data_IF_959858095744
#
_entry.id   IF_959858095744
#
_cell.length_a   1.000
_cell.length_b   1.000
_cell.length_c   1.000
_cell.angle_alpha   90.00
_cell.angle_beta   90.00
_cell.angle_gamma   90.00
#
_symmetry.space_group_name_H-M   'P 1'
#
loop_
_entity.id
_entity.type
_entity.pdbx_description
1 polymer ?
#
# COMPACT_ATOMS: atom_id res chain seq x y z
N UNK A 1 -6.15 10.54 -28.36
CA UNK A 1 -4.75 10.00 -28.72
C UNK A 1 -3.89 10.00 -27.83
N UNK A 2 -3.25 11.31 -28.18
CA UNK A 2 -1.94 11.29 -27.50
C UNK A 2 -2.01 11.82 -25.55
N UNK A 3 -3.19 12.18 -25.16
CA UNK A 3 -3.74 12.41 -23.58
C UNK A 3 -3.59 10.84 -23.59
N UNK A 4 -4.18 10.03 -24.39
CA UNK A 4 -4.06 8.91 -23.73
C UNK A 4 -3.29 7.78 -23.52
N UNK A 5 -2.03 7.87 -24.51
CA UNK A 5 -0.28 7.39 -24.36
C UNK A 5 0.01 8.19 -23.95
N UNK A 6 -0.15 9.24 -23.15
CA UNK A 6 0.52 9.95 -22.28
C UNK A 6 0.22 9.38 -20.83
N UNK A 7 -1.57 9.11 -20.59
CA UNK A 7 -1.51 8.26 -19.52
C UNK A 7 -1.05 7.42 -19.43
N UNK A 8 -1.08 6.29 -20.42
CA UNK A 8 -0.31 4.82 -20.44
C UNK A 8 0.96 4.86 -20.32
N UNK A 9 1.51 6.25 -20.83
CA UNK A 9 3.40 6.26 -20.79
C UNK A 9 3.30 6.60 -19.03
N UNK A 10 2.86 7.00 -18.64
CA UNK A 10 2.67 7.83 -16.74
C UNK A 10 2.70 6.81 -16.24
N UNK A 11 1.27 5.98 -16.16
CA UNK A 11 1.23 4.79 -15.32
C UNK A 11 2.03 4.19 -15.69
N UNK A 12 2.69 3.92 -16.73
CA UNK A 12 3.81 2.21 -17.02
C UNK A 12 4.77 2.78 -16.23
N UNK A 13 5.49 4.13 -16.16
CA UNK A 13 7.10 4.79 -15.54
C UNK A 13 6.35 4.53 -14.02
N UNK A 14 4.98 4.97 -13.28
CA UNK A 14 4.46 4.70 -12.13
C UNK A 14 4.56 3.51 -11.65
N UNK A 15 4.78 2.83 -12.17
CA UNK A 15 4.17 1.19 -11.82
C UNK A 15 6.18 0.69 -11.38
N UNK A 16 6.70 1.28 -12.76
CA UNK A 16 8.34 0.75 -12.65
C UNK A 16 9.13 1.44 -11.62
N UNK A 17 8.89 2.67 -11.19
CA UNK A 17 9.28 3.41 -10.06
C UNK A 17 9.32 2.39 -9.00
N UNK A 18 7.42 2.57 -8.88
CA UNK A 18 6.88 1.87 -7.74
C UNK A 18 7.79 0.11 -7.31
N UNK A 19 7.92 -0.40 -8.27
CA UNK A 19 8.64 -1.73 -8.46
C UNK A 19 10.29 -2.07 -8.03
N UNK A 20 10.74 -0.84 -8.66
CA UNK A 20 12.37 -0.63 -7.94
C UNK A 20 12.24 -0.57 -6.57
N UNK A 21 11.39 0.50 -6.26
CA UNK A 21 11.50 1.10 -4.83
C UNK A 21 11.33 0.14 -3.94
N UNK A 22 10.31 -0.55 -4.26
CA UNK A 22 9.89 -2.19 -3.76
C UNK A 22 10.85 -3.38 -3.50
N UNK A 23 11.81 -3.25 -4.46
CA UNK A 23 12.85 -4.11 -4.84
C UNK A 23 13.98 -3.82 -3.78
N UNK A 24 14.44 -2.69 -3.73
CA UNK A 24 14.86 -1.95 -2.97
C UNK A 24 15.19 -2.45 -1.27
N UNK A 25 13.61 -1.58 -0.91
CA UNK A 25 13.23 -2.10 0.44
C UNK A 25 13.20 -4.01 0.96
N UNK A 26 12.94 -4.75 -0.19
CA UNK A 26 13.07 -5.89 0.49
C UNK A 26 14.39 -6.50 0.38
N UNK A 27 15.54 -5.93 0.07
CA UNK A 27 16.76 -5.90 -0.28
C UNK A 27 17.13 -5.40 1.20
N UNK A 28 17.02 -4.58 1.10
CA UNK A 28 17.09 -3.58 2.81
C UNK A 28 17.18 -4.75 3.85
N UNK A 29 18.42 -4.90 4.79
CA UNK A 29 18.59 -5.59 5.80
C UNK A 29 17.32 -5.40 7.05
N UNK A 30 17.14 -4.03 7.23
CA UNK A 30 16.00 -2.98 8.18
C UNK A 30 14.82 -2.46 7.57
N UNK A 31 14.14 -3.07 5.82
CA UNK A 31 12.90 -2.91 5.56
C UNK A 31 12.96 -0.85 5.09
N UNK A 32 14.44 -0.19 5.19
CA UNK A 32 14.32 0.83 5.33
C UNK A 32 15.44 1.74 4.08
N UNK A 33 15.29 2.73 3.52
CA UNK A 33 15.65 3.31 1.89
C UNK A 33 16.48 4.62 2.36
N UNK A 34 17.33 4.70 2.11
CA UNK A 34 17.85 6.25 2.15
C UNK A 34 18.15 6.69 0.75
N UNK A 35 17.39 7.33 -0.50
CA UNK A 35 17.86 7.88 -2.10
C UNK A 35 17.37 9.24 -1.84
N UNK A 36 18.23 10.21 -3.06
CA UNK A 36 18.16 11.06 -3.01
C UNK A 36 16.90 11.45 -4.61
N UNK A 37 16.11 12.56 -4.66
CA UNK A 37 14.81 12.46 -5.09
C UNK A 37 15.46 12.36 -6.69
N UNK A 38 16.48 13.71 -6.71
CA UNK A 38 17.55 13.84 -8.08
C UNK A 38 18.13 12.52 -8.71
N UNK A 39 18.73 11.57 -8.13
CA UNK A 39 18.99 10.70 -8.18
C UNK A 39 18.01 9.69 -8.97
N UNK A 40 16.95 9.62 -8.57
CA UNK A 40 15.54 8.94 -8.61
C UNK A 40 15.44 9.17 -10.01
N UNK A 41 14.94 10.84 -10.26
CA UNK A 41 14.38 11.09 -11.44
C UNK A 41 15.42 11.05 -12.36
N UNK A 42 16.72 10.55 -12.58
CA UNK A 42 18.14 11.05 -13.55
C UNK A 42 17.81 9.61 -13.34
N UNK A 43 17.67 8.41 -12.79
CA UNK A 43 17.58 7.57 -13.29
C UNK A 43 16.45 6.84 -13.89
N UNK A 44 15.00 7.34 -14.00
CA UNK A 44 14.16 7.12 -14.65
C UNK A 44 13.75 8.20 -15.98
N UNK A 45 14.35 9.10 -15.99
CA UNK A 45 14.33 10.02 -17.38
C UNK A 45 13.54 10.83 -17.44
N UNK A 46 12.77 11.47 -15.99
CA UNK A 46 11.49 11.57 -15.51
C UNK A 46 11.78 13.11 -14.78
N UNK A 47 10.77 13.96 -14.70
CA UNK A 47 10.78 15.17 -13.67
C UNK A 47 10.39 14.24 -12.35
N UNK A 48 10.97 15.35 -11.19
CA UNK A 48 11.13 15.37 -9.81
C UNK A 48 9.82 14.90 -9.09
N UNK A 49 8.73 16.12 -10.09
CA UNK A 49 7.43 15.39 -9.81
C UNK A 49 6.53 14.40 -9.91
N UNK A 50 7.18 13.80 -10.55
CA UNK A 50 6.47 11.68 -10.95
C UNK A 50 7.32 10.81 -10.03
N UNK A 51 8.43 11.65 -9.63
CA UNK A 51 9.04 10.76 -8.05
C UNK A 51 7.82 10.65 -6.84
N UNK A 52 7.39 12.40 -6.90
CA UNK A 52 6.38 12.73 -5.84
C UNK A 52 5.30 11.94 -5.52
N UNK A 53 4.83 11.42 -7.08
CA UNK A 53 3.01 11.64 -7.80
C UNK A 53 3.57 9.98 -6.98
N UNK A 54 4.53 9.33 -7.38
CA UNK A 54 4.60 7.64 -6.94
C UNK A 54 4.69 7.85 -5.47
N UNK A 55 5.57 8.78 -4.90
CA UNK A 55 5.95 8.51 -3.17
C UNK A 55 4.18 8.65 -2.62
N UNK A 56 3.74 9.96 -3.43
CA UNK A 56 2.05 10.13 -2.77
C UNK A 56 1.04 9.15 -2.94
N UNK A 57 1.46 8.26 -4.03
CA UNK A 57 0.12 7.39 -4.43
C UNK A 57 0.29 6.17 -3.74
N UNK A 58 1.89 5.43 -3.81
CA UNK A 58 2.20 4.03 -3.44
C UNK A 58 2.54 4.01 -2.34
N UNK A 59 3.47 4.89 -2.27
CA UNK A 59 3.92 4.44 -0.49
C UNK A 59 3.22 5.37 0.90
N UNK A 60 2.22 4.69 0.67
CA UNK A 60 1.43 5.39 1.91
C UNK A 60 0.95 4.53 3.06
N UNK A 61 1.26 5.44 4.21
CA UNK A 61 0.67 4.70 5.50
C UNK A 61 -0.45 3.43 5.88
N UNK A 62 -1.37 3.75 4.87
CA UNK A 62 -2.45 2.73 4.73
C UNK A 62 -1.45 1.69 3.94
N UNK A 63 -0.73 1.75 2.99
CA UNK A 63 -0.29 0.34 2.27
C UNK A 63 0.91 0.34 3.35
N UNK A 64 1.52 0.62 4.03
CA UNK A 64 2.63 0.25 5.19
C UNK A 64 3.53 0.97 5.06
N UNK A 65 3.69 2.22 4.55
CA UNK A 65 4.90 2.74 4.36
C UNK A 65 4.82 4.54 5.23
N UNK A 66 6.43 4.48 5.69
CA UNK A 66 6.55 5.77 5.93
C UNK A 66 7.40 6.79 5.02
N UNK A 67 6.97 7.81 4.75
CA UNK A 67 7.98 8.74 3.76
C UNK A 67 8.70 9.52 4.33
N UNK A 68 9.96 10.14 4.93
CA UNK A 68 9.73 10.99 5.13
C UNK A 68 10.98 11.66 4.44
N UNK A 69 10.77 13.33 4.10
CA UNK A 69 11.58 14.06 3.36
C UNK A 69 12.36 15.17 4.05
N UNK A 70 13.79 15.06 4.03
CA UNK A 70 14.66 16.39 4.27
C UNK A 70 15.04 16.81 3.49
N UNK A 71 14.72 18.52 3.49
CA UNK A 71 15.10 19.65 2.90
C UNK A 71 16.38 20.10 3.34
N UNK A 72 17.16 20.59 2.43
CA UNK A 72 18.49 20.80 2.72
C UNK A 72 20.07 19.40 2.15
N UNK A 73 21.00 19.52 2.00
CA UNK A 73 22.10 18.32 1.49
C UNK A 73 21.90 17.72 0.34
N UNK A 74 20.58 18.02 -0.51
CA UNK A 74 20.50 17.32 -1.64
C UNK A 74 19.24 16.33 -1.82
N UNK A 75 18.03 16.82 -1.00
CA UNK A 75 16.98 16.47 -0.74
C UNK A 75 16.79 14.69 -0.88
N UNK A 76 17.32 14.75 0.23
CA UNK A 76 16.94 12.92 0.66
C UNK A 76 15.28 12.22 0.65
N UNK A 77 15.33 11.28 0.77
CA UNK A 77 13.84 10.80 0.69
C UNK A 77 14.54 9.62 1.73
N UNK A 78 13.97 9.11 2.78
CA UNK A 78 14.08 8.13 3.36
C UNK A 78 12.73 7.16 3.77
N UNK A 79 12.55 6.11 2.91
CA UNK A 79 11.18 5.11 3.14
C UNK A 79 11.61 4.08 4.08
N UNK A 80 10.40 3.92 4.79
CA UNK A 80 10.32 2.56 5.74
C UNK A 80 9.13 1.91 5.43
N UNK A 81 9.45 0.56 5.30
CA UNK A 81 8.54 -0.38 4.92
C UNK A 81 8.44 -0.72 6.57
N UNK A 82 7.10 -0.73 6.78
CA UNK A 82 6.53 -1.52 8.31
C UNK A 82 6.24 -2.65 7.89
N UNK A 83 6.89 -3.74 8.83
CA UNK A 83 6.48 -5.13 8.59
C UNK A 83 5.45 -5.71 9.11
N UNK A 84 4.03 -6.53 8.72
CA UNK A 84 3.45 -7.28 9.64
C UNK A 84 4.39 -8.96 9.94
N UNK A 85 4.82 -8.64 11.28
CA UNK A 85 4.83 -10.64 11.23
C UNK A 85 3.96 -11.24 11.89
N UNK A 86 3.46 -12.46 11.35
CA UNK A 86 2.62 -13.61 12.26
C UNK A 86 3.08 -13.56 13.68
N UNK A 87 2.31 -13.79 14.69
CA UNK A 87 2.49 -13.80 15.75
C UNK A 87 1.37 -13.88 16.73
N UNK A 88 1.74 -14.33 18.28
CA UNK A 88 0.15 -14.56 18.76
C UNK A 88 -0.12 -13.32 18.99
N UNK A 89 0.09 -12.04 18.70
CA UNK A 89 -0.61 -10.97 18.83
C UNK A 89 -1.08 -10.16 17.10
N UNK A 90 -0.65 -11.01 16.40
CA UNK A 90 -0.86 -10.56 14.99
C UNK A 90 -2.54 -10.04 14.75
N UNK A 91 -3.40 -11.01 14.70
CA UNK A 91 -4.85 -10.50 15.03
C UNK A 91 -5.50 -9.38 15.69
N UNK A 92 -5.01 -9.01 17.04
CA UNK A 92 -4.95 -7.41 17.78
C UNK A 92 -4.88 -6.62 16.83
N UNK A 93 -3.37 -6.60 16.18
CA UNK A 93 -2.62 -6.20 15.67
C UNK A 93 -3.66 -5.51 14.45
N UNK A 94 -4.10 -6.36 13.91
CA UNK A 94 -5.26 -6.24 12.75
C UNK A 94 -6.33 -5.65 13.11
N UNK A 95 -6.85 -5.97 14.10
CA UNK A 95 -8.17 -5.69 14.97
C UNK A 95 -8.28 -4.06 14.97
N UNK A 96 -7.19 -3.66 15.79
CA UNK A 96 -6.45 -2.34 16.12
C UNK A 96 -6.59 -1.34 14.64
N UNK A 97 -5.48 -1.76 13.92
CA UNK A 97 -5.06 -1.61 12.55
C UNK A 97 -6.48 -1.22 11.71
N UNK A 98 -7.79 -2.08 11.49
CA UNK A 98 -9.27 -1.84 10.86
C UNK A 98 -9.97 -1.51 11.93
N UNK A 99 -9.44 -0.95 12.98
CA UNK A 99 -10.78 -0.31 14.04
C UNK A 99 -12.09 -0.61 13.78
N UNK A 100 -13.16 0.10 14.59
CA UNK A 100 -14.49 0.26 14.32
C UNK A 100 -15.31 0.10 12.92
N UNK A 101 -14.50 1.21 11.91
CA UNK A 101 -14.66 1.99 10.94
C UNK A 101 -13.34 1.59 9.61
N UNK A 102 -13.66 1.17 8.48
CA UNK A 102 -12.23 1.48 7.49
C UNK A 102 -13.28 1.67 5.86
N UNK A 103 -12.15 2.73 5.69
CA UNK A 103 -12.63 3.24 4.19
C UNK A 103 -12.53 1.72 3.26
N UNK A 104 -13.12 2.16 1.89
CA UNK A 104 -12.37 1.56 0.69
C UNK A 104 -11.19 1.37 0.56
N UNK A 105 -10.64 2.37 0.59
CA UNK A 105 -9.35 3.07 0.15
C UNK A 105 -8.68 2.23 1.06
N UNK A 106 -8.36 2.54 2.65
CA UNK A 106 -7.34 1.87 3.83
C UNK A 106 -7.65 0.32 3.67
N UNK A 107 -8.81 -0.32 3.69
CA UNK A 107 -8.59 -1.93 3.19
C UNK A 107 -8.33 -2.55 2.19
N UNK A 108 -8.57 -1.94 0.90
CA UNK A 108 -7.98 -1.88 -0.24
C UNK A 108 -6.24 -2.20 0.24
N UNK A 109 -5.57 -0.82 0.59
CA UNK A 109 -4.32 -0.70 0.87
C UNK A 109 -3.62 -1.68 2.03
N UNK A 110 -4.40 -2.24 3.49
CA UNK A 110 -4.15 -3.18 4.42
C UNK A 110 -3.77 -4.62 3.50
N UNK A 111 -5.24 -4.77 2.54
CA UNK A 111 -5.17 -6.11 1.62
C UNK A 111 -4.02 -6.35 0.44
N UNK A 112 -3.38 -5.44 0.02
CA UNK A 112 -2.27 -5.88 -0.77
C UNK A 112 -0.89 -5.31 0.02
N UNK A 113 -1.15 -5.22 0.90
CA UNK A 113 0.27 -5.17 2.34
C UNK A 113 0.37 -6.76 2.74
N UNK A 114 -0.68 -7.07 2.86
CA UNK A 114 -1.15 -8.48 3.14
C UNK A 114 -0.76 -9.39 2.17
N UNK A 115 -1.05 -9.08 0.92
CA UNK A 115 -0.26 -10.04 -0.10
C UNK A 115 0.84 -9.88 -0.51
N UNK A 116 1.32 -8.63 -0.52
CA UNK A 116 2.75 -7.99 -0.48
C UNK A 116 3.60 -9.27 0.36
N UNK A 117 3.10 -9.12 1.49
CA UNK A 117 3.86 -9.73 2.55
C UNK A 117 4.17 -11.47 2.79
N UNK A 118 2.42 -12.00 2.17
CA UNK A 118 2.61 -13.47 1.33
C UNK A 118 1.64 -13.93 2.73
N UNK A 119 0.56 -12.79 3.29
CA UNK A 119 0.37 -13.70 4.42
C UNK A 119 -1.27 -14.05 3.85
N UNK A 120 -1.67 -13.49 2.81
CA UNK A 120 -2.59 -13.47 1.99
C UNK A 120 -2.06 -14.26 0.97
N UNK A 121 -3.01 -14.80 0.22
CA UNK A 121 -2.58 -15.30 -1.73
C UNK A 121 -3.10 -14.52 -1.92
N UNK A 122 -2.92 -14.05 -3.54
CA UNK A 122 -3.38 -13.41 -4.54
C UNK A 122 -5.20 -13.65 -4.67
N UNK A 123 -5.11 -14.55 -4.82
CA UNK A 123 -6.79 -15.69 -4.61
C UNK A 123 -7.75 -14.70 -3.74
N UNK A 124 -7.40 -15.09 -2.10
CA UNK A 124 -7.50 -14.61 -0.63
C UNK A 124 -8.05 -13.23 -0.90
N UNK A 125 -6.88 -12.76 -1.78
CA UNK A 125 -7.25 -11.03 -1.68
C UNK A 125 -8.37 -10.24 -2.58
N UNK A 126 -8.19 -11.28 -3.66
CA UNK A 126 -9.11 -11.07 -5.09
C UNK A 126 -10.56 -11.40 -4.31
N UNK A 127 -10.55 -12.50 -3.76
CA UNK A 127 -11.99 -12.69 -3.46
C UNK A 127 -12.14 -11.72 -1.82
N UNK A 128 -11.49 -11.71 -0.56
CA UNK A 128 -11.96 -10.41 0.26
C UNK A 128 -12.60 -9.01 -0.84
N UNK A 129 -11.76 -9.04 -1.42
CA UNK A 129 -11.77 -7.23 -2.19
C UNK A 129 -13.08 -7.44 -3.10
N UNK A 130 -13.58 -8.65 -3.49
CA UNK A 130 -14.71 -8.98 -4.18
C UNK A 130 -15.98 -8.65 -3.14
N UNK A 131 -16.10 -9.46 -2.21
CA UNK A 131 -17.19 -9.96 -1.01
C UNK A 131 -17.36 -8.30 -0.36
N UNK A 132 -16.67 -8.13 0.18
CA UNK A 132 -16.61 -6.16 0.74
C UNK A 132 -16.95 -5.43 -0.54
N UNK A 133 -16.40 -5.35 -1.89
CA UNK A 133 -17.14 -4.13 -2.30
C UNK A 133 -18.95 -4.69 -2.71
N UNK A 134 -18.92 -5.70 -2.91
CA UNK A 134 -20.04 -6.44 -3.34
C UNK A 134 -21.37 -6.20 -2.04
N UNK A 135 -21.04 -6.94 -0.94
CA UNK A 135 -21.54 -6.86 0.68
C UNK A 135 -22.22 -5.45 1.00
N UNK A 136 -20.70 -4.14 0.75
CA UNK A 136 -20.98 -3.28 1.34
C UNK A 136 -21.84 -2.45 0.74
N UNK A 137 -22.14 -2.78 -1.06
CA UNK A 137 -23.21 -1.56 -1.42
C UNK A 137 -24.59 -1.43 -1.15
N UNK A 138 -24.84 -2.97 -0.35
CA UNK A 138 -26.12 -3.18 0.09
C UNK A 138 -26.60 -2.44 1.27
N UNK A 139 -25.90 -1.70 1.69
CA UNK A 139 -26.02 -0.59 2.71
C UNK A 139 -25.71 0.83 2.35
N UNK A 140 -26.58 1.66 3.24
CA UNK A 140 -26.81 3.04 3.21
C UNK A 140 -25.25 3.53 3.65
N UNK A 141 -24.53 4.60 2.49
CA UNK A 141 -23.25 4.89 2.38
C UNK A 141 -22.75 5.37 4.43
N UNK A 142 -23.28 6.08 5.25
CA UNK A 142 -23.06 5.80 6.67
C UNK A 142 -22.75 4.91 7.03
N UNK A 143 -23.52 3.31 6.72
CA UNK A 143 -22.85 2.34 7.59
C UNK A 143 -21.56 1.07 6.83
N UNK A 144 -21.68 1.97 5.47
CA UNK A 144 -20.30 1.00 5.11
C UNK A 144 -19.14 0.99 5.20
N UNK A 145 -18.59 2.03 6.12
CA UNK A 145 -17.13 1.76 6.38
C UNK A 145 -16.94 0.76 7.61
N UNK A 146 -18.68 1.07 8.48
CA UNK A 146 -18.74 -0.11 10.03
C UNK A 146 -18.74 -1.57 9.35
N UNK A 147 -19.66 -1.86 7.93
CA UNK A 147 -20.12 -3.48 7.90
C UNK A 147 -18.83 -3.56 6.91
N UNK A 148 -18.23 -3.11 6.53
CA UNK A 148 -16.45 -2.94 5.75
C UNK A 148 -15.47 -3.27 6.90
N UNK A 149 -15.25 -2.93 8.13
CA UNK A 149 -14.38 -3.07 9.15
C UNK A 149 -14.95 -4.57 9.46
N UNK A 150 -15.80 -4.58 10.22
CA UNK A 150 -16.96 -5.78 10.66
C UNK A 150 -16.39 -7.16 9.96
N UNK A 151 -16.93 -7.07 8.00
CA UNK A 151 -16.30 -8.24 7.14
C UNK A 151 -14.62 -8.80 7.51
N UNK A 152 -14.07 -7.57 7.06
CA UNK A 152 -12.75 -7.24 6.76
C UNK A 152 -11.80 -8.72 7.95
N UNK A 153 -12.55 -8.14 9.21
CA UNK A 153 -12.14 -8.64 10.63
C UNK A 153 -12.08 -9.75 10.59
N UNK A 154 -13.49 -10.64 10.13
CA UNK A 154 -13.92 -11.86 10.05
C UNK A 154 -13.07 -12.77 9.25
N UNK A 155 -13.00 -12.14 7.92
CA UNK A 155 -12.45 -12.98 7.10
C UNK A 155 -11.01 -13.36 6.78
N UNK A 156 -10.34 -12.00 7.93
CA UNK A 156 -9.10 -12.24 8.12
C UNK A 156 -8.51 -13.83 9.05
N UNK A 157 -9.77 -13.23 10.08
CA UNK A 157 -9.64 -14.14 11.26
C UNK A 157 -9.56 -15.72 11.27
N UNK A 158 -10.41 -15.91 10.10
CA UNK A 158 -10.30 -17.19 9.58
C UNK A 158 -9.42 -17.88 8.34
N UNK A 159 -8.93 -16.36 7.62
CA UNK A 159 -7.73 -16.96 6.59
C UNK A 159 -6.44 -16.84 7.11
N UNK A 160 -6.09 -16.09 8.54
CA UNK A 160 -4.47 -15.82 8.81
C UNK A 160 -4.80 -16.66 10.17
N UNK A 161 -3.90 -18.30 9.43
CA UNK A 161 -3.49 -19.02 10.42
C UNK A 161 -2.31 -18.84 10.98
N UNK A 162 -2.59 -19.12 12.70
CA UNK A 162 -1.68 -19.01 13.19
C UNK A 162 -0.30 -20.03 12.90
#
# INVERSE_FOLDING_TARGET
LVRLLEGIILSSLSDFIEKYLKQMLREAAEGMIMIQRRELAEMFECAPSQINYVLDTRFTPDRGYLVETRRGGGGYIRIVRLSFRPGRDFLSVLDETIGDEITARRAEGLLVRLEEESIVTLDEYVFIKTVLDRETRKFPDHYRDRVRASLLKAMLALLVRE
#
